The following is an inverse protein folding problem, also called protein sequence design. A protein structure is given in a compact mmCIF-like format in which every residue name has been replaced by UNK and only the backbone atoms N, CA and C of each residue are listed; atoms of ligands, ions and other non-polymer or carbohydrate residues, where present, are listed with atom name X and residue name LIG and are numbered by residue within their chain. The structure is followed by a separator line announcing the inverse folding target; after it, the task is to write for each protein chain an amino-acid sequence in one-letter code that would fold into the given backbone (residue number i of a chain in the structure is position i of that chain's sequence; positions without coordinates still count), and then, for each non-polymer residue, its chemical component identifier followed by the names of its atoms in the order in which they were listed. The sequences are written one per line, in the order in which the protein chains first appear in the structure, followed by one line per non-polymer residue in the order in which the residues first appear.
data_IF_188330755548
#
_entry.id   IF_188330755548
#
_cell.length_a   1.000
_cell.length_b   1.000
_cell.length_c   1.000
_cell.angle_alpha   90.00
_cell.angle_beta   90.00
_cell.angle_gamma   90.00
#
_symmetry.space_group_name_H-M   'P 1'
#
loop_
_entity.id
_entity.type
_entity.pdbx_description
1 polymer ?
#
# COMPACT_ATOMS: atom_id res chain seq x y z
N UNK A 1 -14.45 -12.82 -5.30
CA UNK A 1 -14.16 -11.61 -4.18
C UNK A 1 -13.07 -10.60 -5.04
N UNK A 2 -13.67 -8.86 -4.58
CA UNK A 2 -13.01 -8.12 -5.02
C UNK A 2 -11.42 -7.96 -4.65
N UNK A 3 -11.15 -7.89 -5.34
CA UNK A 3 -10.16 -7.42 -4.64
C UNK A 3 -9.82 -5.85 -4.46
N UNK A 4 -10.11 -5.62 -3.39
CA UNK A 4 -9.70 -3.49 -2.77
C UNK A 4 -8.45 -3.12 -3.94
N UNK A 5 -8.61 -2.24 -4.28
CA UNK A 5 -7.94 -1.36 -4.85
C UNK A 5 -7.12 -0.31 -3.95
N UNK A 6 -5.58 0.35 -4.67
CA UNK A 6 -5.04 1.33 -3.54
C UNK A 6 -6.37 2.67 -2.71
N UNK A 7 -7.32 2.98 -3.79
CA UNK A 7 -8.25 4.22 -3.17
C UNK A 7 -8.92 3.36 -2.04
N UNK A 8 -9.37 2.23 -2.37
CA UNK A 8 -10.39 1.45 -1.66
C UNK A 8 -9.59 1.24 0.14
N UNK A 9 -8.59 0.71 -0.08
CA UNK A 9 -7.77 0.26 0.87
C UNK A 9 -7.71 1.18 1.83
N UNK A 10 -6.90 2.70 1.50
CA UNK A 10 -6.49 3.75 1.97
C UNK A 10 -7.52 4.36 2.65
N UNK A 11 -9.37 4.20 2.03
CA UNK A 11 -10.10 4.72 2.69
C UNK A 11 -10.72 3.79 3.61
N UNK A 12 -10.60 2.34 3.61
CA UNK A 12 -10.90 2.15 4.80
C UNK A 12 -9.96 1.44 6.28
N UNK A 13 -8.55 2.07 5.84
CA UNK A 13 -7.57 2.41 6.86
C UNK A 13 -7.94 3.79 7.54
N UNK A 14 -8.14 4.69 6.79
CA UNK A 14 -8.75 6.11 7.30
C UNK A 14 -10.19 6.02 8.12
N UNK A 15 -11.42 4.91 8.02
CA UNK A 15 -11.92 4.44 8.64
C UNK A 15 -11.71 3.79 9.94
N UNK A 16 -10.73 2.58 9.79
CA UNK A 16 -10.16 1.42 10.60
C UNK A 16 -9.81 2.75 11.88
N UNK A 17 -8.93 3.97 11.51
CA UNK A 17 -8.91 4.83 12.62
C UNK A 17 -9.25 5.75 13.03
N UNK A 18 -10.28 6.25 12.25
CA UNK A 18 -11.39 7.13 13.15
C UNK A 18 -12.27 6.02 13.75
N UNK A 19 -12.67 4.61 13.73
CA UNK A 19 -13.21 3.88 14.53
C UNK A 19 -12.40 3.90 16.02
N UNK A 20 -11.05 3.18 15.43
CA UNK A 20 -9.91 3.04 17.37
C UNK A 20 -10.24 4.48 17.54
N UNK A 21 -9.88 5.21 17.29
CA UNK A 21 -10.31 6.86 17.82
C UNK A 21 -11.24 7.19 18.69
N UNK A 22 -12.56 6.85 18.24
CA UNK A 22 -13.35 7.18 19.31
C UNK A 22 -13.92 6.58 20.12
N UNK A 23 -12.92 5.23 20.77
CA UNK A 23 -12.52 5.06 21.83
C UNK A 23 -13.72 4.50 22.43
N UNK A 24 -14.81 3.62 21.78
CA UNK A 24 -16.13 3.53 21.84
C UNK A 24 -16.32 1.46 21.64
N UNK A 25 -15.35 1.15 21.29
CA UNK A 25 -15.23 -0.32 20.64
C UNK A 25 -14.43 -0.93 21.88
N UNK A 26 -15.23 -2.34 21.87
CA UNK A 26 -14.54 -3.52 23.10
C UNK A 26 -13.00 -3.93 22.26
N UNK A 27 -12.29 -4.33 23.26
CA UNK A 27 -10.89 -4.87 23.42
C UNK A 27 -10.62 -5.64 22.17
N UNK A 28 -11.33 -6.75 21.94
CA UNK A 28 -11.54 -7.60 20.86
C UNK A 28 -11.50 -6.88 19.34
N UNK A 29 -12.87 -5.97 19.43
CA UNK A 29 -13.05 -5.66 18.35
C UNK A 29 -11.86 -4.77 17.82
N UNK A 30 -11.05 -3.99 18.98
CA UNK A 30 -9.63 -3.21 18.60
C UNK A 30 -8.62 -3.86 18.09
N UNK A 31 -8.16 -5.23 18.70
CA UNK A 31 -7.50 -5.94 18.23
C UNK A 31 -7.94 -6.43 16.75
N UNK A 32 -9.18 -6.82 16.53
CA UNK A 32 -9.47 -6.79 15.05
C UNK A 32 -9.07 -5.93 14.30
N UNK A 33 -9.33 -4.38 14.47
CA UNK A 33 -9.69 -3.34 13.26
C UNK A 33 -7.94 -3.06 13.08
N UNK A 34 -7.22 -3.18 14.51
CA UNK A 34 -5.95 -2.88 14.59
C UNK A 34 -4.78 -4.40 13.62
N UNK A 35 -5.06 -5.39 13.45
CA UNK A 35 -4.80 -6.40 12.23
C UNK A 35 -5.38 -6.02 11.11
N UNK A 36 -6.55 -5.88 10.74
CA UNK A 36 -6.88 -5.14 9.30
C UNK A 36 -6.19 -3.57 9.15
N UNK A 37 -5.96 -2.97 9.91
CA UNK A 37 -5.22 -1.52 9.53
C UNK A 37 -4.03 -2.01 9.01
N UNK A 38 -3.04 -3.02 9.85
CA UNK A 38 -1.30 -3.21 9.41
C UNK A 38 -1.45 -3.94 8.22
N UNK A 39 -2.94 -4.23 7.96
CA UNK A 39 -2.87 -5.62 6.29
C UNK A 39 -2.73 -4.22 5.42
N UNK A 40 -4.01 -3.34 5.99
CA UNK A 40 -3.79 -2.36 4.89
C UNK A 40 -2.79 -1.27 4.50
N UNK A 41 -2.22 -0.97 5.85
CA UNK A 41 -1.06 -0.39 6.02
C UNK A 41 0.15 -0.94 4.26
N UNK A 42 0.60 -2.07 4.97
CA UNK A 42 1.28 -2.42 4.30
C UNK A 42 1.23 -2.81 2.89
N UNK A 43 -0.06 -3.44 2.37
CA UNK A 43 -0.78 -2.89 1.04
C UNK A 43 -0.35 -1.66 0.50
N UNK A 44 -1.21 -0.67 1.01
CA UNK A 44 -0.97 0.72 0.41
C UNK A 44 0.69 0.95 0.12
N UNK A 45 1.62 0.29 1.28
CA UNK A 45 2.93 0.59 0.79
C UNK A 45 3.48 0.11 -0.20
N UNK A 46 3.69 -1.26 -0.02
CA UNK A 46 3.54 -2.09 -1.67
C UNK A 46 3.22 -1.50 -2.77
N UNK A 47 1.69 -1.26 -2.86
CA UNK A 47 1.37 -0.48 -4.34
C UNK A 47 2.49 0.75 -4.43
N UNK A 48 2.63 1.40 -3.53
CA UNK A 48 3.59 3.21 -3.61
C UNK A 48 4.91 2.92 -4.29
N UNK A 49 5.54 1.95 -3.28
CA UNK A 49 6.94 1.01 -3.71
C UNK A 49 6.54 0.90 -5.22
N UNK A 50 6.09 -0.05 -6.12
CA UNK A 50 5.64 -0.71 -7.30
C UNK A 50 5.27 0.77 -7.90
N UNK A 51 4.49 1.66 -7.98
CA UNK A 51 4.66 2.90 -8.81
C UNK A 51 5.59 3.65 -8.60
N UNK A 52 6.26 3.84 -7.41
CA UNK A 52 8.35 4.92 -7.60
C UNK A 52 9.19 3.91 -8.50
N UNK A 53 8.63 2.85 -8.31
CA UNK A 53 9.64 1.76 -9.47
C UNK A 53 9.00 2.17 -10.84
N UNK A 54 8.21 2.11 -11.11
CA UNK A 54 7.56 2.60 -12.62
C UNK A 54 8.16 4.07 -12.89
N UNK A 55 7.30 5.07 -11.83
CA UNK A 55 8.44 6.10 -12.40
C UNK A 55 9.46 6.27 -12.76
N UNK A 56 10.37 5.90 -11.80
CA UNK A 56 12.12 5.82 -11.34
C UNK A 56 11.82 4.61 -12.94
N UNK A 57 11.90 4.08 -13.59
CA UNK A 57 12.23 3.66 -14.43
C UNK A 57 11.85 4.47 -15.94
N UNK A 58 10.50 4.86 -15.52
CA UNK A 58 9.99 5.83 -16.70
C UNK A 58 10.96 7.13 -16.90
N UNK A 59 11.59 7.83 -16.22
CA UNK A 59 12.05 8.96 -15.91
C UNK A 59 13.44 8.05 -16.18
N UNK A 60 13.94 7.32 -16.19
CA UNK A 60 15.97 6.97 -16.80
C UNK A 60 15.27 6.79 -18.29
N UNK A 61 14.22 6.22 -18.65
CA UNK A 61 14.03 5.75 -20.17
C UNK A 61 14.12 7.39 -21.06
N UNK A 62 13.39 8.27 -20.03
CA UNK A 62 13.05 9.00 -20.60
C UNK A 62 14.62 10.44 -20.64
N UNK A 63 15.63 9.73 -20.12
CA UNK A 63 16.83 10.58 -19.80
C UNK A 63 18.04 9.72 -21.03
N UNK A 64 17.43 8.95 -21.66
CA UNK A 64 18.18 7.99 -22.27
C UNK A 64 19.13 6.81 -22.02
N UNK A 65 18.83 6.94 -20.13
CA UNK A 65 19.89 6.05 -19.77
C UNK A 65 19.70 4.49 -19.86
N UNK A 66 20.63 3.61 -20.45
CA UNK A 66 20.81 2.41 -21.08
C UNK A 66 20.87 1.71 -19.75
N UNK A 67 19.34 0.81 -19.81
CA UNK A 67 19.85 -0.45 -18.90
C UNK A 67 20.59 -1.44 -19.01
N UNK A 68 21.74 -1.32 -18.24
CA UNK A 68 22.24 -2.49 -18.52
C UNK A 68 21.56 -3.77 -18.05
N UNK A 69 20.85 -4.84 -18.47
CA UNK A 69 20.29 -5.81 -17.98
C UNK A 69 21.46 -6.55 -18.50
N UNK A 70 22.03 -7.52 -17.17
CA UNK A 70 23.13 -8.52 -17.45
C UNK A 70 22.29 -9.93 -18.14
N UNK A 71 22.43 -9.77 -19.45
CA UNK A 71 21.61 -11.22 -20.01
C UNK A 71 22.50 -11.86 -19.77
N UNK A 72 22.51 -12.33 -18.63
CA UNK A 72 23.19 -13.86 -17.71
C UNK A 72 22.47 -14.80 -18.85
N UNK A 73 23.58 -15.25 -19.78
CA UNK A 73 23.35 -16.67 -20.74
C UNK A 73 24.11 -17.94 -20.26
#
# INVERSE_FOLDING_TARGET
MKKMNFDQSLKRLEEIVEELESGSISLEKSLSLFEEGVKLALYCQDELQKTDGKVSLLIRKMNGDLEVTDFNI
#
